data_IF_884876419164
#
_entry.id   IF_884876419164
#
_cell.length_a   1.000
_cell.length_b   1.000
_cell.length_c   1.000
_cell.angle_alpha   90.00
_cell.angle_beta   90.00
_cell.angle_gamma   90.00
#
_symmetry.space_group_name_H-M   'P 1'
#
loop_
_entity.id
_entity.type
_entity.pdbx_description
1 polymer ?
#
# COMPACT_ATOMS: atom_id res chain seq x y z
N UNK A 1 21.32 -19.05 -2.41
CA UNK A 1 19.77 -18.98 -2.00
C UNK A 1 19.41 -18.30 -1.00
N UNK A 2 19.62 -18.60 0.05
CA UNK A 2 19.42 -18.01 1.72
C UNK A 2 19.51 -16.39 1.44
N UNK A 3 20.98 -16.49 1.48
CA UNK A 3 21.31 -14.99 1.96
C UNK A 3 20.65 -13.84 0.86
N UNK A 4 20.70 -14.46 -0.54
CA UNK A 4 19.85 -13.43 -1.60
C UNK A 4 18.38 -13.33 -1.03
N UNK A 5 18.03 -13.95 -0.84
CA UNK A 5 16.23 -14.61 -0.35
C UNK A 5 16.16 -13.90 1.08
N UNK A 6 17.00 -13.36 1.63
CA UNK A 6 17.02 -12.90 3.12
C UNK A 6 17.20 -11.30 2.69
N UNK A 7 18.71 -11.53 1.97
CA UNK A 7 18.67 -9.79 1.62
C UNK A 7 17.41 -9.27 0.85
N UNK A 8 16.47 -9.56 0.04
CA UNK A 8 16.04 -9.08 -1.12
C UNK A 8 14.48 -9.13 0.02
N UNK A 9 14.26 -9.58 0.70
CA UNK A 9 13.57 -9.50 2.02
C UNK A 9 13.55 -8.36 2.84
N UNK A 10 14.97 -8.04 3.00
CA UNK A 10 15.27 -6.79 3.92
C UNK A 10 15.01 -5.59 3.19
N UNK A 11 15.39 -5.89 2.08
CA UNK A 11 15.22 -4.73 1.31
C UNK A 11 14.14 -4.11 0.89
N UNK A 12 13.17 -4.91 0.36
CA UNK A 12 11.18 -4.62 0.50
C UNK A 12 10.92 -4.09 1.66
N UNK A 13 11.66 -5.02 3.19
CA UNK A 13 10.98 -3.85 4.88
C UNK A 13 11.56 -2.67 4.29
N UNK A 14 12.79 -2.71 3.74
CA UNK A 14 13.42 -0.99 4.17
C UNK A 14 12.63 -0.39 3.26
N UNK A 15 12.21 -0.52 2.17
CA UNK A 15 12.02 0.08 0.97
C UNK A 15 10.57 0.61 1.09
N UNK A 16 9.53 -0.36 2.00
CA UNK A 16 8.23 0.21 2.61
C UNK A 16 7.98 1.28 3.65
N UNK A 17 9.20 1.09 4.70
CA UNK A 17 9.64 2.13 5.59
C UNK A 17 10.07 3.63 4.89
N UNK A 18 10.99 3.65 3.99
CA UNK A 18 11.19 4.79 3.15
C UNK A 18 10.69 5.47 2.46
N UNK A 19 9.62 4.69 2.02
CA UNK A 19 8.73 5.33 1.37
C UNK A 19 7.43 5.60 1.99
N UNK A 20 7.20 5.31 2.81
CA UNK A 20 6.34 5.77 3.90
C UNK A 20 7.08 7.13 4.65
N UNK A 21 8.01 6.74 4.99
CA UNK A 21 8.51 8.22 5.78
C UNK A 21 8.49 9.46 4.64
N UNK A 22 9.02 9.11 3.45
CA UNK A 22 8.93 10.22 2.24
C UNK A 22 7.71 10.46 2.08
N UNK A 23 6.43 9.87 2.34
CA UNK A 23 5.12 10.70 1.84
C UNK A 23 4.54 11.05 3.27
N UNK A 24 4.91 11.01 4.27
CA UNK A 24 4.34 11.65 5.00
C UNK A 24 5.21 13.15 5.16
N UNK A 25 6.90 12.82 5.15
CA UNK A 25 7.78 14.15 5.35
C UNK A 25 7.38 14.84 3.90
N UNK A 26 6.61 14.41 2.86
CA UNK A 26 5.95 15.29 1.78
C UNK A 26 4.64 16.03 1.97
N UNK A 27 3.91 15.20 2.82
CA UNK A 27 2.92 15.96 3.57
C UNK A 27 3.24 17.08 4.69
N UNK A 28 4.01 16.58 5.64
CA UNK A 28 4.29 18.24 6.35
C UNK A 28 5.01 18.94 6.17
N UNK A 29 5.83 18.84 5.01
CA UNK A 29 5.92 20.02 3.90
C UNK A 29 5.32 20.73 3.50
N UNK A 30 4.18 19.54 2.88
CA UNK A 30 3.26 20.75 2.23
C UNK A 30 2.39 21.57 2.61
N UNK A 31 2.09 20.97 4.03
CA UNK A 31 1.19 21.56 5.23
C UNK A 31 2.15 22.98 5.84
N UNK A 32 3.56 22.73 6.39
CA UNK A 32 4.09 23.77 6.88
C UNK A 32 4.66 24.69 5.68
N UNK A 33 4.56 24.30 4.42
CA UNK A 33 4.35 25.44 3.43
C UNK A 33 3.45 26.38 3.29
N UNK A 34 2.07 25.51 3.66
CA UNK A 34 0.85 25.84 3.96
C UNK A 34 0.79 27.33 4.98
N UNK A 35 1.41 26.99 6.12
CA UNK A 35 1.63 27.82 7.10
C UNK A 35 2.36 28.83 7.00
N UNK A 36 3.67 28.82 6.60
CA UNK A 36 5.10 29.54 6.15
C UNK A 36 4.54 30.28 5.22
N UNK A 37 3.80 29.93 3.72
CA UNK A 37 3.01 30.80 3.15
C UNK A 37 2.71 32.27 3.81
N UNK A 38 1.72 31.85 4.91
CA UNK A 38 1.34 32.88 5.38
C UNK A 38 1.88 33.79 6.20
N UNK A 39 2.84 33.20 7.15
CA UNK A 39 3.87 33.92 7.71
C UNK A 39 4.91 34.92 6.63
N UNK A 40 5.35 34.43 5.85
CA UNK A 40 6.16 35.14 4.81
C UNK A 40 5.57 36.35 4.18
N UNK A 41 4.33 36.06 4.02
CA UNK A 41 3.76 37.12 3.63
C UNK A 41 3.51 38.46 4.15
N UNK A 42 3.51 38.29 5.32
CA UNK A 42 3.37 39.00 6.79
C UNK A 42 5.07 39.48 6.74
N UNK A 43 6.24 39.40 5.83
CA UNK A 43 7.49 39.69 6.56
C UNK A 43 8.10 40.74 5.22
N UNK A 44 7.70 40.19 4.15
CA UNK A 44 8.15 41.09 2.97
C UNK A 44 9.43 40.81 2.16
N UNK A 45 10.13 39.49 2.87
CA UNK A 45 11.65 39.35 2.70
C UNK A 45 11.85 38.76 1.01
N UNK A 46 12.70 39.38 0.31
CA UNK A 46 12.99 39.50 -1.19
C UNK A 46 14.10 38.06 -1.97
N UNK A 47 14.57 37.82 -0.92
CA UNK A 47 16.02 36.70 -0.74
C UNK A 47 15.87 35.52 -1.68
N UNK A 48 14.40 34.57 -1.87
CA UNK A 48 13.88 33.45 -1.95
C UNK A 48 13.03 33.08 -3.12
N UNK A 49 13.41 33.36 -4.20
CA UNK A 49 12.43 33.75 -5.67
C UNK A 49 12.06 32.39 -6.12
N UNK A 50 12.77 31.09 -5.78
CA UNK A 50 12.40 29.87 -5.96
C UNK A 50 11.32 29.29 -5.23
N UNK A 51 11.28 29.70 -3.58
CA UNK A 51 10.02 29.42 -2.60
C UNK A 51 9.15 30.28 -2.74
N UNK A 52 9.03 31.81 -3.31
CA UNK A 52 8.23 32.54 -3.73
C UNK A 52 7.31 31.71 -5.21
N UNK A 53 8.18 30.88 -6.35
CA UNK A 53 7.37 30.49 -6.94
C UNK A 53 6.72 29.51 -6.88
N UNK A 54 7.34 27.94 -6.07
CA UNK A 54 6.61 26.98 -5.20
C UNK A 54 6.03 27.59 -4.52
N UNK A 55 5.54 28.64 -3.60
CA UNK A 55 4.19 29.34 -2.96
C UNK A 55 3.38 29.96 -3.67
N UNK A 56 4.24 30.64 -4.70
CA UNK A 56 2.26 31.39 -5.54
C UNK A 56 1.60 30.14 -6.17
N UNK A 57 2.51 28.87 -6.59
CA UNK A 57 2.02 28.15 -7.62
C UNK A 57 1.04 27.01 -6.67
N UNK A 58 1.15 27.10 -5.04
CA UNK A 58 0.54 26.38 -3.86
C UNK A 58 -0.69 27.15 -3.45
N UNK A 59 -0.58 28.61 -3.76
CA UNK A 59 -1.45 29.26 -3.35
C UNK A 59 -2.55 29.33 -4.01
N UNK A 60 -2.14 29.67 -5.43
CA UNK A 60 -3.13 29.35 -6.91
C UNK A 60 -3.98 27.84 -7.08
N UNK A 61 -4.02 26.90 -6.47
CA UNK A 61 -3.52 25.69 -6.38
C UNK A 61 -4.96 26.16 -5.12
N UNK A 62 -4.23 26.29 -4.20
CA UNK A 62 -5.21 26.57 -2.78
C UNK A 62 -6.70 26.93 -3.18
N UNK A 63 -6.54 28.31 -3.94
CA UNK A 63 -7.00 28.72 -4.05
C UNK A 63 -8.12 28.52 -5.21
N UNK A 64 -8.25 27.97 -6.30
CA UNK A 64 -9.10 26.75 -7.48
C UNK A 64 -9.66 25.64 -6.82
N UNK A 65 -8.97 25.05 -5.48
CA UNK A 65 -9.50 24.02 -4.99
C UNK A 65 -10.67 24.65 -3.79
N UNK A 66 -10.45 25.54 -3.17
CA UNK A 66 -11.10 26.35 -2.32
C UNK A 66 -12.34 26.72 -3.16
N UNK A 67 -12.65 27.63 -4.59
CA UNK A 67 -13.56 27.72 -5.00
C UNK A 67 -14.11 26.24 -5.62
N UNK A 68 -13.64 25.29 -5.94
CA UNK A 68 -14.73 24.33 -6.24
C UNK A 68 -15.11 23.55 -4.68
N UNK A 69 -15.20 24.66 -3.44
CA UNK A 69 -15.48 23.87 -2.27
C UNK A 69 -14.78 22.23 -1.89
N UNK A 70 -13.48 22.44 -2.44
CA UNK A 70 -12.86 21.45 -1.62
C UNK A 70 -11.53 22.20 -0.94
N UNK A 71 -11.27 21.61 0.53
CA UNK A 71 -9.85 21.92 1.64
C UNK A 71 -8.51 21.17 0.51
N UNK A 72 -7.86 22.15 0.50
CA UNK A 72 -7.09 21.32 0.43
C UNK A 72 -6.10 20.16 1.10
N UNK A 73 -6.44 20.60 2.61
CA UNK A 73 -5.86 19.32 3.99
C UNK A 73 -6.88 18.33 3.79
N UNK A 74 -8.15 18.23 3.09
CA UNK A 74 -8.87 17.09 2.95
C UNK A 74 -8.10 16.14 1.64
N UNK A 75 -7.56 16.95 0.62
CA UNK A 75 -7.13 16.15 -0.22
C UNK A 75 -5.90 15.54 0.33
N UNK A 76 -5.06 16.23 0.77
CA UNK A 76 -3.73 15.42 0.99
C UNK A 76 -4.47 14.37 2.60
N UNK A 77 -4.90 14.71 3.19
CA UNK A 77 -5.37 13.31 4.81
C UNK A 77 -6.21 12.26 3.68
N UNK A 78 -6.95 12.55 2.41
CA UNK A 78 -7.03 11.26 1.91
C UNK A 78 -6.10 10.64 1.10
N UNK A 79 -4.95 11.34 0.62
CA UNK A 79 -3.58 10.95 0.37
C UNK A 79 -2.88 9.91 0.81
N UNK A 80 -2.70 10.51 2.11
CA UNK A 80 -1.84 9.89 3.29
C UNK A 80 -2.47 8.41 3.95
N UNK A 81 -3.86 8.40 3.64
CA UNK A 81 -4.62 7.30 3.80
C UNK A 81 -4.46 6.33 2.84
N UNK A 82 -4.59 6.55 1.62
CA UNK A 82 -4.12 5.71 0.51
C UNK A 82 -2.85 5.17 0.47
N UNK A 83 -2.00 6.33 0.59
CA UNK A 83 -0.92 5.55 0.47
C UNK A 83 -0.32 4.38 1.52
N UNK A 84 -0.77 4.79 3.13
CA UNK A 84 -0.41 3.72 3.91
C UNK A 84 -0.82 2.30 3.53
N UNK A 85 -2.10 2.37 2.88
CA UNK A 85 -2.64 0.68 2.41
C UNK A 85 -1.45 0.27 1.69
N UNK A 86 -1.75 1.37 0.33
CA UNK A 86 -0.81 0.91 -1.11
C UNK A 86 0.47 0.40 -0.58
N UNK A 87 1.37 1.15 0.62
CA UNK A 87 2.53 0.94 0.94
C UNK A 87 3.01 -1.05 1.24
N UNK A 88 1.57 -1.35 2.38
CA UNK A 88 0.74 -2.54 2.69
C UNK A 88 0.89 -3.64 1.73
N UNK A 89 -0.10 -3.05 0.23
CA UNK A 89 -0.43 -3.73 -0.67
C UNK A 89 0.85 -4.06 -1.46
N UNK A 90 1.80 -3.48 -1.68
CA UNK A 90 3.04 -2.92 -1.92
C UNK A 90 4.05 -4.29 -1.82
N UNK A 91 3.96 -3.63 -0.82
CA UNK A 91 5.27 -4.74 0.03
C UNK A 91 4.51 -6.36 -0.02
N UNK A 92 3.58 -6.46 0.29
CA UNK A 92 2.93 -8.11 -0.09
C UNK A 92 3.44 -8.22 -1.19
N UNK A 93 2.87 -7.46 -2.56
CA UNK A 93 3.37 -7.94 -4.15
C UNK A 93 4.99 -7.98 -4.59
N UNK A 94 6.09 -7.32 -3.70
CA UNK A 94 7.03 -7.35 -3.68
C UNK A 94 7.82 -8.81 -2.92
N UNK A 95 6.98 -8.92 -1.92
CA UNK A 95 7.69 -10.61 -1.07
C UNK A 95 7.06 -11.57 -1.75
N UNK A 96 5.74 -11.54 -2.60
CA UNK A 96 4.98 -12.69 -3.24
C UNK A 96 6.05 -13.25 -4.18
N UNK A 97 6.51 -11.78 -5.20
CA UNK A 97 7.16 -11.27 -6.04
C UNK A 97 8.52 -12.25 -5.88
N UNK A 98 9.05 -11.74 -5.11
CA UNK A 98 10.47 -12.18 -4.45
C UNK A 98 10.08 -13.82 -4.22
N UNK A 99 9.41 -14.44 -3.85
CA UNK A 99 9.55 -15.40 -3.32
C UNK A 99 9.24 -16.88 -4.43
N UNK A 100 8.33 -15.95 -5.55
CA UNK A 100 8.32 -17.14 -7.10
C UNK A 100 9.68 -16.60 -7.49
N UNK A 101 10.19 -15.67 -7.78
CA UNK A 101 11.64 -15.53 -8.90
C UNK A 101 12.48 -16.41 -7.93
N UNK A 102 12.54 -16.30 -7.03
CA UNK A 102 13.97 -17.21 -5.93
C UNK A 102 12.95 -18.73 -6.02
N UNK A 103 12.21 -19.12 -5.49
CA UNK A 103 11.90 -20.41 -5.44
C UNK A 103 10.56 -21.05 -6.42
N UNK A 104 10.57 -20.63 -7.98
CA UNK A 104 10.00 -21.23 -9.28
C UNK A 104 9.35 -22.04 -8.75
N UNK A 105 8.92 -23.02 -8.18
CA UNK A 105 9.07 -25.04 -7.96
C UNK A 105 7.46 -24.51 -7.39
N UNK A 106 7.49 -23.25 -6.68
CA UNK A 106 5.84 -23.07 -6.04
C UNK A 106 4.54 -22.64 -6.88
N UNK A 107 5.22 -22.03 -8.53
CA UNK A 107 4.19 -22.25 -9.26
C UNK A 107 3.81 -23.26 -10.11
N UNK A 108 5.11 -24.30 -9.85
CA UNK A 108 4.17 -26.01 -10.40
C UNK A 108 2.97 -26.43 -10.70
N UNK A 109 2.34 -25.66 -9.95
CA UNK A 109 0.85 -26.51 -9.94
C UNK A 109 -0.28 -25.57 -10.39
N UNK A 110 0.49 -24.14 -10.73
CA UNK A 110 -0.35 -23.28 -11.73
C UNK A 110 -0.41 -23.52 -12.92
N UNK A 111 -1.76 -23.26 -13.79
CA UNK A 111 -1.55 -23.17 -15.20
C UNK A 111 -1.22 -21.69 -15.49
N UNK A 112 0.21 -21.63 -16.52
CA UNK A 112 0.64 -20.84 -16.56
C UNK A 112 0.07 -20.58 -18.03
N UNK A 113 -0.82 -19.11 -17.99
CA UNK A 113 -1.10 -19.07 -19.05
C UNK A 113 -0.18 -17.94 -20.21
N UNK A 114 0.78 -18.21 -21.14
CA UNK A 114 1.98 -17.56 -21.46
C UNK A 114 1.24 -16.58 -22.76
N UNK A 115 0.68 -15.33 -23.30
CA UNK A 115 0.52 -14.66 -24.98
C UNK A 115 1.60 -15.10 -25.77
N UNK A 116 1.51 -15.46 -26.76
CA UNK A 116 2.23 -15.72 -28.42
C UNK A 116 3.10 -14.64 -28.52
N UNK A 117 2.69 -13.55 -27.89
CA UNK A 117 3.12 -11.86 -28.09
C UNK A 117 4.45 -11.81 -26.95
N UNK A 118 3.76 -12.14 -26.00
CA UNK A 118 4.96 -12.22 -24.63
C UNK A 118 6.22 -13.69 -24.85
N UNK A 119 6.07 -14.41 -25.80
CA UNK A 119 7.14 -15.03 -25.85
C UNK A 119 8.11 -14.88 -27.39
N UNK A 120 7.54 -14.32 -28.22
CA UNK A 120 7.74 -14.00 -29.75
C UNK A 120 8.41 -12.60 -29.32
N UNK A 121 7.80 -11.27 -28.95
CA UNK A 121 8.43 -9.90 -28.34
C UNK A 121 9.63 -9.96 -27.72
N UNK A 122 10.01 -10.63 -26.78
CA UNK A 122 11.11 -10.80 -25.56
C UNK A 122 12.39 -11.59 -26.23
N UNK A 123 13.38 -10.72 -26.38
CA UNK A 123 14.73 -11.38 -26.80
C UNK A 123 15.52 -12.29 -25.42
N UNK A 124 14.90 -11.55 -24.20
CA UNK A 124 15.39 -12.83 -23.37
C UNK A 124 14.43 -13.37 -22.57
N UNK A 125 15.23 -14.65 -21.86
CA UNK A 125 14.14 -15.45 -21.44
C UNK A 125 13.92 -15.50 -19.66
N UNK A 126 14.98 -14.72 -19.45
CA UNK A 126 14.39 -14.00 -18.59
C UNK A 126 13.79 -12.73 -17.77
N UNK A 127 13.15 -11.97 -18.82
CA UNK A 127 12.21 -11.16 -19.16
C UNK A 127 10.97 -11.70 -19.07
N UNK A 128 10.98 -12.58 -19.77
CA UNK A 128 9.99 -13.44 -19.99
C UNK A 128 9.25 -14.19 -18.46
N UNK A 129 9.99 -15.35 -17.99
CA UNK A 129 10.12 -15.48 -16.38
C UNK A 129 9.13 -14.25 -15.71
N UNK A 130 9.99 -13.42 -15.29
CA UNK A 130 9.56 -12.25 -14.80
C UNK A 130 8.32 -11.89 -15.11
N UNK A 131 7.85 -11.58 -16.19
CA UNK A 131 6.54 -11.18 -16.62
C UNK A 131 5.04 -12.07 -16.30
N UNK A 132 5.83 -13.24 -16.21
CA UNK A 132 4.73 -14.61 -15.65
C UNK A 132 4.80 -14.74 -14.55
N UNK A 133 5.50 -14.18 -13.51
CA UNK A 133 5.70 -14.26 -12.27
C UNK A 133 4.82 -12.86 -11.43
N UNK A 134 5.18 -11.79 -12.27
CA UNK A 134 4.72 -10.38 -12.18
C UNK A 134 2.89 -10.64 -12.45
N UNK A 135 2.79 -11.28 -13.82
CA UNK A 135 0.96 -10.98 -13.82
C UNK A 135 0.59 -12.01 -12.77
N UNK A 136 1.52 -13.22 -12.37
CA UNK A 136 0.35 -14.19 -11.54
C UNK A 136 0.24 -13.53 -10.08
N UNK A 137 1.34 -12.87 -9.91
CA UNK A 137 1.44 -11.92 -8.52
C UNK A 137 0.39 -11.06 -8.36
N UNK A 138 0.22 -10.43 -9.28
CA UNK A 138 -0.75 -9.05 -9.48
C UNK A 138 -2.32 -9.67 -9.41
N UNK A 139 -2.37 -10.83 -10.35
CA UNK A 139 -3.49 -11.86 -10.24
C UNK A 139 -3.94 -11.66 -8.22
N UNK A 140 -3.35 -12.13 -8.14
CA UNK A 140 -3.35 -12.78 -6.69
C UNK A 140 -3.80 -11.41 -6.06
N UNK A 141 -2.83 -10.26 -6.11
CA UNK A 141 -2.94 -8.88 -5.22
C UNK A 141 -4.30 -8.28 -5.29
N UNK A 142 -4.37 -8.36 -6.89
CA UNK A 142 -5.60 -7.47 -7.02
C UNK A 142 -7.24 -8.20 -6.89
N UNK A 143 -6.94 -9.32 -7.53
CA UNK A 143 -8.32 -10.19 -7.34
C UNK A 143 -8.85 -10.65 -5.88
N UNK A 144 -7.67 -10.21 -4.48
CA UNK A 144 -8.19 -10.58 -3.69
C UNK A 144 -8.21 -9.78 -2.55
N UNK A 145 -9.22 -9.73 -1.49
CA UNK A 145 -9.10 -8.94 -0.50
C UNK A 145 -8.08 -9.18 0.80
N UNK A 146 -8.11 -8.95 1.62
CA UNK A 146 -6.89 -9.13 2.76
C UNK A 146 -6.56 -10.43 3.62
N UNK A 147 -8.02 -11.08 3.34
CA UNK A 147 -7.70 -12.39 3.80
C UNK A 147 -7.46 -13.20 2.71
N UNK A 148 -7.53 -13.15 1.35
CA UNK A 148 -7.41 -13.60 0.27
C UNK A 148 -5.88 -13.43 0.05
N UNK A 149 -5.16 -12.50 0.00
CA UNK A 149 -3.72 -12.16 0.36
C UNK A 149 -2.94 -13.29 1.23
N UNK A 150 -3.77 -12.77 2.65
CA UNK A 150 -2.88 -14.20 3.68
C UNK A 150 -2.75 -15.20 3.73
N UNK A 151 -4.16 -15.87 3.43
CA UNK A 151 -4.63 -17.10 2.92
C UNK A 151 -3.84 -17.68 1.65
N UNK A 152 -3.20 -16.71 0.46
CA UNK A 152 -2.62 -17.16 -0.26
C UNK A 152 -1.18 -17.51 -0.26
N UNK A 153 -0.33 -16.78 0.92
CA UNK A 153 0.64 -17.01 1.54
C UNK A 153 0.79 -18.47 2.27
N UNK A 154 -0.14 -18.42 3.14
CA UNK A 154 -0.51 -19.67 3.86
C UNK A 154 -0.50 -21.02 2.93
N UNK A 155 -1.59 -21.22 1.94
CA UNK A 155 -2.02 -21.89 0.86
C UNK A 155 -0.38 -22.06 -0.27
N UNK A 156 0.41 -21.50 -0.76
CA UNK A 156 1.20 -21.26 -1.37
C UNK A 156 2.63 -21.86 -1.12
N UNK A 157 2.80 -21.59 -0.01
CA UNK A 157 4.39 -21.22 0.66
C UNK A 157 3.97 -21.76 1.62
N UNK A 158 3.00 -22.21 2.35
CA UNK A 158 3.29 -22.67 4.09
C UNK A 158 3.43 -21.70 5.03
N UNK A 159 3.50 -20.13 4.70
CA UNK A 159 3.79 -19.24 5.45
C UNK A 159 2.45 -19.08 6.18
N UNK A 160 2.30 -18.93 7.32
CA UNK A 160 1.35 -18.50 8.45
C UNK A 160 1.67 -17.85 9.38
N UNK A 161 1.50 -16.34 9.23
CA UNK A 161 1.55 -15.06 9.83
C UNK A 161 1.20 -14.72 11.05
N UNK A 162 0.17 -15.64 11.79
CA UNK A 162 -0.16 -15.20 12.52
C UNK A 162 -0.99 -14.21 13.52
N UNK A 163 -1.74 -13.32 12.55
CA UNK A 163 -2.47 -12.43 12.30
C UNK A 163 -3.19 -12.45 12.72
N UNK A 164 -3.93 -11.81 14.26
CA UNK A 164 -5.14 -12.21 14.75
C UNK A 164 -6.10 -11.84 14.20
N UNK A 165 -7.51 -12.35 14.19
CA UNK A 165 -8.68 -11.80 13.59
C UNK A 165 -9.05 -10.47 13.63
N UNK A 166 -9.14 -9.60 14.58
CA UNK A 166 -9.12 -8.19 14.96
C UNK A 166 -8.48 -7.74 13.81
N UNK A 167 -7.23 -7.92 13.95
CA UNK A 167 -5.93 -7.34 13.04
C UNK A 167 -6.51 -7.69 11.54
N UNK A 168 -7.06 -9.12 10.97
CA UNK A 168 -7.19 -9.00 9.36
C UNK A 168 -8.33 -8.34 9.53
N UNK A 169 -9.18 -8.26 10.02
CA UNK A 169 -10.76 -7.34 10.41
C UNK A 169 -10.27 -5.96 9.69
N UNK A 170 -9.45 -5.12 10.71
CA UNK A 170 -9.24 -4.05 10.37
C UNK A 170 -8.31 -3.51 9.26
N UNK A 171 -7.29 -4.51 8.99
CA UNK A 171 -6.80 -4.23 7.64
C UNK A 171 -7.56 -4.18 6.39
N UNK A 172 -8.76 -5.27 6.50
CA UNK A 172 -9.76 -5.16 5.34
C UNK A 172 -10.72 -4.00 5.77
N UNK A 173 -10.92 -3.49 6.56
CA UNK A 173 -11.50 -2.11 6.75
C UNK A 173 -10.30 -0.71 6.41
N UNK A 174 -9.58 -0.82 6.65
CA UNK A 174 -8.84 0.12 5.93
C UNK A 174 -8.59 0.01 4.21
N UNK A 175 -8.62 -1.41 3.51
CA UNK A 175 -8.28 -1.81 2.32
C UNK A 175 -9.57 -1.14 1.73
N UNK A 176 -11.22 -1.32 2.58
CA UNK A 176 -12.83 -0.69 1.98
C UNK A 176 -12.31 0.40 2.09
N UNK A 177 -11.70 1.58 2.83
CA UNK A 177 -12.03 2.59 3.36
C UNK A 177 -10.68 3.21 1.64
N UNK A 178 -9.68 2.62 1.55
CA UNK A 178 -8.81 3.09 0.52
C UNK A 178 -10.05 3.34 -0.43
N UNK A 179 -10.39 2.03 -0.98
CA UNK A 179 -11.34 1.94 -2.56
C UNK A 179 -12.29 2.76 -2.46
N UNK A 180 -12.70 3.63 -1.27
CA UNK A 180 -13.65 4.47 -1.59
C UNK A 180 -13.45 6.08 -1.37
N UNK A 181 -12.09 5.90 -1.00
CA UNK A 181 -11.35 7.06 -1.34
C UNK A 181 -11.30 7.07 -2.91
N UNK A 182 -10.70 6.08 -3.89
CA UNK A 182 -10.05 5.97 -4.49
C UNK A 182 -11.30 6.19 -5.67
N UNK A 183 -12.10 5.74 -5.26
CA UNK A 183 -13.86 5.71 -6.27
C UNK A 183 -14.58 6.48 -6.27
N UNK A 184 -14.65 6.84 -4.93
CA UNK A 184 -15.88 7.51 -4.37
C UNK A 184 -15.81 8.91 -3.60
N UNK A 185 -14.46 9.26 -3.74
CA UNK A 185 -14.01 10.44 -2.95
C UNK A 185 -14.53 10.25 -1.87
N UNK A 186 -14.05 9.13 -1.04
CA UNK A 186 -14.55 8.54 0.23
C UNK A 186 -15.97 9.32 1.02
N UNK A 187 -17.27 8.85 -0.20
CA UNK A 187 -18.43 8.82 0.18
C UNK A 187 -18.73 7.84 0.25
N UNK A 188 -19.11 7.03 1.56
CA UNK A 188 -19.85 5.70 1.86
C UNK A 188 -21.02 5.23 1.16
N UNK A 189 -20.87 4.13 0.85
CA UNK A 189 -22.48 3.74 -0.20
C UNK A 189 -22.59 2.25 0.22
N UNK A 190 -23.54 1.70 -0.49
CA UNK A 190 -24.25 0.53 -0.24
C UNK A 190 -23.24 -0.73 -0.43
N UNK A 191 -22.64 -0.58 -1.53
CA UNK A 191 -21.28 -1.41 -1.62
C UNK A 191 -20.40 -1.78 -0.26
N UNK A 192 -19.88 -0.59 0.23
CA UNK A 192 -19.24 -0.97 1.35
C UNK A 192 -19.68 -0.90 2.71
N UNK A 193 -20.99 -0.88 2.50
CA UNK A 193 -22.00 -1.79 4.37
C UNK A 193 -21.82 -3.05 4.01
N UNK A 194 -22.25 -3.64 2.21
CA UNK A 194 -22.71 -5.07 2.54
C UNK A 194 -21.43 -5.80 2.32
N UNK A 195 -20.18 -4.94 1.93
CA UNK A 195 -18.52 -5.72 2.05
C UNK A 195 -18.67 -6.05 3.35
N UNK A 196 -18.56 -5.61 4.53
CA UNK A 196 -18.57 -4.96 5.66
C UNK A 196 -19.33 -6.38 6.70
N UNK A 197 -20.49 -6.16 6.14
CA UNK A 197 -21.76 -7.06 6.43
C UNK A 197 -21.18 -8.41 6.01
N UNK A 198 -20.87 -8.70 5.09
CA UNK A 198 -20.52 -10.08 4.38
C UNK A 198 -19.25 -10.95 5.31
N UNK A 199 -18.38 -10.19 5.87
CA UNK A 199 -17.12 -10.25 7.26
C UNK A 199 -17.87 -10.18 8.53
N UNK A 200 -18.99 -9.75 8.58
CA UNK A 200 -19.57 -9.33 10.14
C UNK A 200 -19.05 -8.43 10.57
N UNK A 201 -18.58 -7.79 10.29
CA UNK A 201 -18.21 -6.17 10.03
C UNK A 201 -19.22 -5.31 10.12
N UNK A 202 -18.93 -4.23 11.67
CA UNK A 202 -20.29 -3.38 11.73
C UNK A 202 -19.09 -1.72 11.50
N UNK A 203 -19.98 -0.80 11.39
CA UNK A 203 -19.32 0.49 10.89
C UNK A 203 -20.49 1.78 11.62
N UNK A 204 -19.54 2.65 12.58
CA UNK A 204 -21.02 3.80 12.76
C UNK A 204 -21.39 5.27 11.32
N UNK A 205 -20.35 4.58 10.29
CA UNK A 205 -20.50 5.39 9.16
C UNK A 205 -21.77 5.28 8.71
N UNK A 206 -22.79 6.07 8.49
CA UNK A 206 -23.69 6.07 7.07
C UNK A 206 -23.82 6.26 6.12
N UNK A 207 -24.43 6.07 4.77
CA UNK A 207 -24.26 6.33 3.40
C UNK A 207 -24.47 7.95 3.29
N UNK A 208 -23.40 8.33 1.97
CA UNK A 208 -23.44 9.78 2.14
C UNK A 208 -22.40 10.60 3.00
N UNK A 209 -22.15 9.53 4.28
CA UNK A 209 -21.00 10.28 4.93
C UNK A 209 -19.75 10.04 4.50
N UNK A 210 -18.50 10.90 4.68
CA UNK A 210 -17.25 11.08 4.65
C UNK A 210 -16.58 9.73 5.19
N UNK A 211 -15.64 8.89 4.68
CA UNK A 211 -14.88 7.71 5.75
C UNK A 211 -14.09 8.53 7.14
N UNK A 212 -13.56 9.66 6.40
CA UNK A 212 -12.13 10.24 7.19
C UNK A 212 -13.08 11.48 8.26
N UNK A 213 -14.38 11.06 8.28
CA UNK A 213 -15.22 12.54 8.96
C UNK A 213 -15.14 12.42 10.64
N UNK A 214 -14.30 13.09 10.79
CA UNK A 214 -13.78 13.32 12.60
C UNK A 214 -12.27 13.31 12.49
N UNK A 215 -11.53 12.98 10.90
CA UNK A 215 -10.26 13.29 11.03
C UNK A 215 -9.63 14.94 10.92
N UNK A 216 -8.84 15.81 11.64
CA UNK A 216 -9.14 16.94 11.80
C UNK A 216 -7.44 17.06 11.64
N UNK A 217 -6.41 16.24 11.95
CA UNK A 217 -5.00 16.04 12.40
C UNK A 217 -4.77 15.03 11.37
N UNK A 218 -3.12 14.97 11.85
CA UNK A 218 -2.08 14.00 11.63
C UNK A 218 -2.34 12.91 12.30
N UNK A 219 -2.05 13.69 13.50
CA UNK A 219 -1.97 12.62 14.98
C UNK A 219 -3.37 11.56 14.62
N UNK A 220 -4.48 12.05 13.95
CA UNK A 220 -5.69 10.77 13.75
C UNK A 220 -5.24 10.05 12.78
N UNK A 221 -3.92 10.07 12.17
CA UNK A 221 -3.57 8.74 11.46
C UNK A 221 -2.45 7.85 11.79
N UNK A 222 -2.11 8.12 12.95
CA UNK A 222 -0.69 8.10 13.90
C UNK A 222 -1.23 6.33 14.17
N UNK A 223 -1.88 6.04 14.39
CA UNK A 223 -2.43 4.47 14.90
C UNK A 223 -2.66 3.70 13.62
N UNK A 224 -3.49 4.17 12.59
CA UNK A 224 -3.47 3.78 11.35
C UNK A 224 -1.95 3.12 10.45
N UNK A 225 -1.12 4.07 10.86
CA UNK A 225 0.15 4.00 10.55
C UNK A 225 0.76 3.44 11.23
N UNK A 226 0.84 3.30 12.61
CA UNK A 226 1.64 2.31 13.43
C UNK A 226 1.35 1.12 13.35
N UNK A 227 -0.29 1.05 13.44
CA UNK A 227 -0.55 -0.83 13.12
C UNK A 227 -0.48 -1.38 11.30
N UNK A 228 -0.42 -0.57 10.31
CA UNK A 228 0.17 -1.07 9.84
C UNK A 228 2.01 -1.34 9.32
N UNK A 229 2.57 -0.50 10.30
CA UNK A 229 4.13 -0.64 10.54
C UNK A 229 4.07 -2.01 11.21
N UNK A 230 3.39 -2.09 12.40
CA UNK A 230 3.87 -3.25 13.13
C UNK A 230 3.28 -4.58 12.56
N UNK A 231 2.86 -4.10 11.56
CA UNK A 231 1.77 -5.37 10.81
C UNK A 231 2.83 -6.27 9.77
N UNK A 232 3.93 -5.01 8.88
CA UNK A 232 4.65 -5.24 7.76
C UNK A 232 5.59 -5.83 8.84
N UNK A 233 6.21 -5.31 9.80
CA UNK A 233 7.28 -6.14 10.62
C UNK A 233 7.17 -7.73 11.22
N UNK A 234 5.67 -7.70 12.12
CA UNK A 234 5.17 -9.44 12.28
C UNK A 234 5.57 -9.79 11.17
N UNK A 235 4.94 -9.29 9.97
CA UNK A 235 4.95 -10.69 8.14
C UNK A 235 6.71 -10.56 7.96
N UNK A 236 7.25 -9.76 8.42
CA UNK A 236 8.44 -9.70 7.83
C UNK A 236 9.71 -10.50 8.63
N UNK A 237 9.31 -10.92 10.07
CA UNK A 237 9.93 -11.36 11.09
C UNK A 237 9.49 -12.74 10.75
N UNK A 238 8.03 -13.55 10.26
CA UNK A 238 7.91 -14.70 9.97
C UNK A 238 8.41 -14.94 8.88
N UNK A 239 8.62 -14.71 7.53
CA UNK A 239 9.10 -15.22 6.57
C UNK A 239 10.67 -15.06 6.88
N UNK A 240 11.30 -14.39 7.82
CA UNK A 240 12.74 -14.61 7.78
C UNK A 240 12.93 -15.59 8.67
N UNK A 241 12.26 -15.75 9.50
CA UNK A 241 12.75 -16.86 10.25
C UNK A 241 12.07 -18.19 9.60
N UNK A 242 11.73 -18.20 8.26
CA UNK A 242 10.77 -19.01 7.72
C UNK A 242 11.53 -19.47 6.27
N UNK A 243 12.37 -18.67 6.22
CA UNK A 243 13.01 -19.11 5.10
C UNK A 243 14.38 -20.65 4.60
N UNK A 244 14.11 -21.52 5.68
CA UNK A 244 15.44 -22.08 5.74
C UNK A 244 14.03 -23.42 5.63
N UNK A 245 12.55 -23.39 6.36
CA UNK A 245 11.93 -24.64 5.75
C UNK A 245 11.07 -23.86 3.96
N UNK A 246 10.55 -22.89 3.75
CA UNK A 246 10.87 -22.15 2.76
C UNK A 246 11.72 -23.23 1.45
N UNK A 247 13.17 -23.39 1.52
CA UNK A 247 14.06 -23.55 0.98
C UNK A 247 13.92 -25.16 1.15
N UNK A 248 14.24 -25.66 2.27
CA UNK A 248 13.78 -26.93 1.65
C UNK A 248 12.60 -27.64 1.27
N UNK A 249 11.49 -26.59 1.48
CA UNK A 249 10.35 -27.21 0.90
C UNK A 249 10.23 -27.42 -0.35
N UNK A 250 10.76 -26.07 -1.23
CA UNK A 250 11.02 -26.00 -2.36
C UNK A 250 11.65 -26.89 -3.03
N UNK A 251 12.75 -27.36 -2.54
CA UNK A 251 13.86 -28.22 -3.18
C UNK A 251 13.50 -29.48 -3.38
N UNK A 252 12.35 -30.32 -2.31
CA UNK A 252 11.76 -31.30 -2.28
C UNK A 252 10.50 -31.30 -2.78
N UNK A 253 9.65 -30.39 -3.67
CA UNK A 253 8.82 -30.17 -4.47
C UNK A 253 8.82 -30.63 -5.67
N UNK A 254 8.15 -32.36 -6.10
CA UNK A 254 8.11 -32.82 -6.96
C UNK A 254 7.19 -32.30 -8.19
#
# INVERSE_FOLDING_TARGET
MENKLQSDLIQNFTNAKEQRDNDLNFAIISLAMQNFTVYLIKEGNEEIKEIKKALSYYKDSSISLKKNGVEYQKILFDKIYVNFYQIFEEFCYKNMLCLFLRLPKFLMKDEINVSYKDIFMQTDIEIIKQNIVEKRVKSIIQSSNIYGIIKKFKTVFGIDFKIDKESQDRLFIISQNRNLLIHTKGIVNNIYISELEKFGLRTDLKIGEHILKGYNNFSDFHDIEYFIETTIESITATMLVDINRLINYHENLK
#
